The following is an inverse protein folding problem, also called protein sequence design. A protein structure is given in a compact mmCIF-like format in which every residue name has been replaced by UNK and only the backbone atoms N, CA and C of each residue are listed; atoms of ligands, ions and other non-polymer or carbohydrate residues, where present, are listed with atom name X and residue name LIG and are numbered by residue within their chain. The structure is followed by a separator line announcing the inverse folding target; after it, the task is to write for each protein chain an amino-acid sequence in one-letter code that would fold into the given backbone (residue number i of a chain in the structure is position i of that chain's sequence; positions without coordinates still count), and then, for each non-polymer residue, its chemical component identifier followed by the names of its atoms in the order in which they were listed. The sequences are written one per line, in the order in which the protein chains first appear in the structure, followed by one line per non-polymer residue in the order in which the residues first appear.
data_IF_840307798567
#
_entry.id   IF_840307798567
#
_cell.length_a   1.000
_cell.length_b   1.000
_cell.length_c   1.000
_cell.angle_alpha   90.00
_cell.angle_beta   90.00
_cell.angle_gamma   90.00
#
_symmetry.space_group_name_H-M   'P 1'
#
loop_
_entity.id
_entity.type
_entity.pdbx_description
1 polymer ?
#
# COMPACT_ATOMS: atom_id res chain seq x y z
N UNK A 1 38.34 1.94 12.46
CA UNK A 1 36.95 2.96 12.46
C UNK A 1 36.34 2.18 11.33
N UNK A 2 34.96 1.74 10.84
CA UNK A 2 33.75 1.45 9.88
C UNK A 2 33.07 -0.08 9.59
N UNK A 3 33.01 -0.42 10.52
CA UNK A 3 32.06 -1.47 11.02
C UNK A 3 30.83 -0.74 11.03
N UNK A 4 30.48 -0.26 11.80
CA UNK A 4 29.00 0.61 12.47
C UNK A 4 28.52 0.96 11.26
N UNK A 5 28.87 1.97 10.04
CA UNK A 5 28.30 2.55 8.97
C UNK A 5 27.19 1.33 8.16
N UNK A 6 27.54 0.02 8.07
CA UNK A 6 27.01 -0.42 7.19
C UNK A 6 25.77 -1.26 8.10
N UNK A 7 25.10 -1.13 9.72
CA UNK A 7 24.86 -1.43 10.16
C UNK A 7 23.27 -0.26 10.10
N UNK A 8 23.07 0.62 9.68
CA UNK A 8 22.49 1.95 9.82
C UNK A 8 21.39 1.79 8.17
N UNK A 9 21.66 1.26 7.04
CA UNK A 9 21.34 1.71 5.81
C UNK A 9 20.16 0.49 5.33
N UNK A 10 20.57 -1.07 5.64
CA UNK A 10 19.16 -1.71 5.48
C UNK A 10 18.20 -1.73 5.98
N UNK A 11 17.32 -1.22 6.88
CA UNK A 11 15.81 -0.75 6.86
C UNK A 11 15.05 -0.09 6.83
N UNK A 12 16.10 1.43 6.05
CA UNK A 12 15.58 2.17 5.67
C UNK A 12 15.50 1.57 3.89
N UNK A 13 16.55 1.01 3.30
CA UNK A 13 16.52 0.47 1.97
C UNK A 13 14.99 -0.51 1.80
N UNK A 14 14.99 -1.14 2.74
CA UNK A 14 13.79 -1.86 3.11
C UNK A 14 12.73 -1.61 3.11
N UNK A 15 12.51 -0.15 4.17
CA UNK A 15 11.09 0.48 3.73
C UNK A 15 11.15 0.70 2.45
N UNK A 16 12.12 1.65 2.35
CA UNK A 16 11.49 2.39 0.56
C UNK A 16 11.14 1.99 -0.40
N UNK A 17 11.65 0.09 -0.43
CA UNK A 17 11.69 -1.26 -1.39
C UNK A 17 9.74 -1.44 -1.29
N UNK A 18 9.74 -1.59 -0.44
CA UNK A 18 8.17 -1.40 0.37
C UNK A 18 7.22 -0.53 -0.21
N UNK A 19 7.46 0.53 0.37
CA UNK A 19 7.00 2.00 -0.04
C UNK A 19 6.58 1.44 -1.64
N UNK A 20 7.50 1.95 -2.54
CA UNK A 20 7.78 1.46 -3.98
C UNK A 20 7.09 0.58 -4.17
N UNK A 21 6.94 -0.70 -4.22
CA UNK A 21 6.11 -2.25 -4.20
C UNK A 21 4.37 -1.49 -3.57
N UNK A 22 4.36 -0.81 -2.16
CA UNK A 22 3.36 -0.87 -2.53
C UNK A 22 2.62 0.53 -3.51
N UNK A 23 3.31 1.54 -3.64
CA UNK A 23 2.88 2.39 -4.73
C UNK A 23 2.50 1.44 -6.10
N UNK A 24 3.03 0.64 -6.85
CA UNK A 24 2.76 0.23 -7.74
C UNK A 24 1.92 -0.68 -7.68
N UNK A 25 2.12 -1.73 -6.74
CA UNK A 25 0.84 -2.86 -6.36
C UNK A 25 -0.37 -1.85 -6.57
N UNK A 26 -0.72 -0.44 -5.59
CA UNK A 26 -2.03 0.24 -6.13
C UNK A 26 -2.24 0.57 -7.48
N UNK A 27 -1.32 0.84 -8.09
CA UNK A 27 -1.42 1.48 -9.81
C UNK A 27 -1.86 -0.07 -10.39
N UNK A 28 -1.23 -1.41 -10.59
CA UNK A 28 -1.95 -2.44 -10.84
C UNK A 28 -3.11 -3.13 -10.21
N UNK A 29 -3.82 -2.72 -8.93
CA UNK A 29 -5.28 -2.73 -8.52
C UNK A 29 -5.76 -1.96 -9.41
N UNK A 30 -6.03 -0.84 -9.99
CA UNK A 30 -6.38 -0.03 -10.73
C UNK A 30 -6.92 -0.64 -12.11
N UNK A 31 -5.34 -0.76 -12.91
CA UNK A 31 -5.28 -1.98 -13.81
C UNK A 31 -6.08 -3.19 -14.22
N UNK A 32 -5.81 -3.92 -13.11
CA UNK A 32 -6.75 -5.01 -13.08
C UNK A 32 -8.14 -4.70 -12.89
N UNK A 33 -8.60 -3.85 -12.06
CA UNK A 33 -9.66 -3.58 -12.10
C UNK A 33 -10.58 -3.06 -13.53
N UNK A 34 -9.83 -1.89 -14.27
CA UNK A 34 -10.02 -1.39 -15.65
C UNK A 34 -10.15 -2.99 -16.68
N UNK A 35 -9.00 -3.71 -16.19
CA UNK A 35 -8.99 -5.07 -17.45
C UNK A 35 -10.79 -5.25 -17.29
N UNK A 36 -11.27 -5.86 -16.39
CA UNK A 36 -12.16 -6.22 -16.03
C UNK A 36 -13.24 -5.43 -16.69
N UNK A 37 -13.36 -4.37 -16.11
CA UNK A 37 -13.88 -3.18 -16.99
C UNK A 37 -14.34 -2.87 -18.05
N UNK A 38 -13.60 -3.47 -19.31
CA UNK A 38 -13.05 -3.06 -20.54
C UNK A 38 -13.03 -4.62 -20.96
N UNK A 39 -14.12 -5.74 -20.43
CA UNK A 39 -13.76 -7.15 -20.84
C UNK A 39 -13.00 -8.01 -20.97
N UNK A 40 -11.70 -7.98 -20.18
CA UNK A 40 -10.84 -8.70 -20.05
C UNK A 40 -10.42 -9.63 -18.75
N UNK A 41 -11.24 -10.87 -19.18
CA UNK A 41 -11.77 -11.84 -17.78
C UNK A 41 -11.11 -11.96 -16.62
N UNK A 42 -9.57 -12.11 -16.72
CA UNK A 42 -9.39 -13.01 -15.74
C UNK A 42 -9.02 -11.90 -14.48
N UNK A 43 -9.79 -10.57 -14.61
CA UNK A 43 -9.07 -9.29 -13.97
C UNK A 43 -10.28 -9.26 -12.71
N UNK A 44 -10.60 -9.82 -12.35
CA UNK A 44 -11.58 -9.68 -11.11
C UNK A 44 -10.87 -10.48 -10.00
N UNK A 45 -10.71 -11.42 -10.10
CA UNK A 45 -9.98 -13.02 -9.83
C UNK A 45 -8.49 -12.12 -8.98
N UNK A 46 -7.58 -11.78 -10.64
CA UNK A 46 -6.41 -11.10 -10.03
C UNK A 46 -6.12 -9.55 -9.39
N UNK A 47 -7.40 -9.23 -9.45
CA UNK A 47 -7.54 -8.24 -8.63
C UNK A 47 -7.65 -8.43 -6.84
N UNK A 48 -8.51 -9.11 -6.88
CA UNK A 48 -8.81 -10.49 -5.54
C UNK A 48 -7.64 -10.69 -4.98
N UNK A 49 -7.35 -11.32 -5.37
CA UNK A 49 -5.72 -12.00 -5.10
C UNK A 49 -4.39 -11.31 -4.90
N UNK A 50 -4.07 -10.26 -5.69
CA UNK A 50 -3.15 -9.35 -5.62
C UNK A 50 -3.49 -7.89 -4.34
N UNK A 51 -4.68 -7.70 -4.44
CA UNK A 51 -5.52 -7.09 -3.23
C UNK A 51 -4.73 -7.38 -2.50
N UNK A 52 -5.09 -8.67 -2.04
CA UNK A 52 -5.06 -9.45 -0.66
C UNK A 52 -3.75 -9.33 -0.34
N UNK A 53 -2.69 -9.64 -1.62
CA UNK A 53 -0.87 -10.02 -1.06
C UNK A 53 -0.26 -8.14 -0.93
N UNK A 54 -1.42 -7.76 -1.39
CA UNK A 54 -0.69 -6.00 -1.39
C UNK A 54 -0.78 -5.67 0.23
N UNK A 55 -1.50 -6.34 1.06
CA UNK A 55 -1.28 -6.05 2.48
C UNK A 55 -0.07 -6.61 3.12
N UNK A 56 0.77 -7.28 2.77
CA UNK A 56 2.39 -8.07 3.09
C UNK A 56 3.34 -6.41 2.74
N UNK A 57 3.36 -5.76 2.04
CA UNK A 57 4.33 -4.51 1.83
C UNK A 57 3.74 -3.49 2.97
N UNK A 58 2.40 -3.37 3.10
CA UNK A 58 1.72 -2.22 3.84
C UNK A 58 1.53 -2.34 5.21
N UNK A 59 1.60 -4.03 5.54
CA UNK A 59 1.91 -4.20 6.77
C UNK A 59 3.38 -3.99 7.11
N UNK A 60 4.54 -4.94 6.21
CA UNK A 60 5.52 -4.51 6.27
C UNK A 60 6.24 -2.98 6.76
N UNK A 61 5.86 -2.23 6.01
CA UNK A 61 5.60 -0.32 6.77
C UNK A 61 5.04 -0.37 8.07
N UNK A 62 4.03 -0.73 8.07
CA UNK A 62 3.23 -0.29 9.40
C UNK A 62 4.46 -0.80 10.67
N UNK A 63 4.68 -1.99 10.10
CA UNK A 63 5.86 -2.81 11.41
C UNK A 63 7.41 -2.19 11.41
N UNK A 64 7.93 -1.72 10.50
CA UNK A 64 9.30 -1.10 10.44
C UNK A 64 9.16 0.15 10.83
N UNK A 65 8.07 0.83 10.99
CA UNK A 65 7.89 1.95 11.57
C UNK A 65 7.86 2.18 12.91
N UNK A 66 7.94 0.87 13.78
CA UNK A 66 8.18 1.05 14.74
C UNK A 66 9.92 1.26 15.06
N UNK A 67 10.59 0.77 14.71
CA UNK A 67 11.75 1.42 14.74
C UNK A 67 12.65 2.66 14.40
N UNK A 68 13.61 2.65 15.26
CA UNK A 68 13.88 3.87 16.05
C UNK A 68 14.42 5.35 15.29
N UNK A 69 14.60 4.45 13.89
CA UNK A 69 15.38 4.94 12.60
C UNK A 69 14.16 5.68 11.22
N UNK A 70 12.72 4.93 12.22
CA UNK A 70 11.60 5.22 11.18
C UNK A 70 10.23 5.80 11.71
N UNK A 71 10.53 6.08 12.72
CA UNK A 71 9.43 6.56 13.70
C UNK A 71 8.00 7.97 12.91
N UNK A 72 9.44 8.52 12.16
CA UNK A 72 9.05 10.00 11.26
C UNK A 72 7.73 9.50 10.22
N UNK A 73 8.30 8.15 9.74
CA UNK A 73 6.79 7.77 8.67
C UNK A 73 6.01 7.04 9.40
N UNK A 74 5.54 6.49 10.81
CA UNK A 74 5.36 6.13 11.51
C UNK A 74 3.32 5.94 11.25
N UNK A 75 2.93 7.29 11.03
CA UNK A 75 1.66 7.99 10.57
C UNK A 75 1.70 7.37 9.59
N UNK A 76 2.30 8.01 8.94
CA UNK A 76 1.87 7.39 7.63
C UNK A 76 1.20 6.31 7.16
N UNK A 77 2.57 5.36 7.49
CA UNK A 77 2.48 3.72 7.67
C UNK A 77 1.15 3.24 8.28
N UNK A 78 0.61 3.94 9.49
CA UNK A 78 -0.17 3.24 10.27
C UNK A 78 -1.74 4.06 9.49
N UNK A 79 -1.61 4.97 8.93
CA UNK A 79 -2.94 5.53 8.18
C UNK A 79 -3.18 4.95 6.78
N UNK A 80 -2.17 4.38 6.17
CA UNK A 80 -1.91 3.49 5.11
C UNK A 80 -2.57 2.15 5.52
N UNK A 81 -2.14 1.23 6.53
CA UNK A 81 -2.54 0.24 7.03
C UNK A 81 -4.17 0.54 7.57
N UNK A 82 -4.56 1.32 8.17
CA UNK A 82 -6.10 1.44 8.75
C UNK A 82 -6.67 1.80 7.15
N UNK A 83 -6.27 2.71 6.24
CA UNK A 83 -7.18 2.01 4.93
C UNK A 83 -7.05 1.39 4.17
N UNK A 84 -6.33 0.13 4.22
CA UNK A 84 -6.03 -0.99 3.74
C UNK A 84 -6.96 -1.89 4.50
N UNK A 85 -7.06 -1.95 5.65
CA UNK A 85 -8.44 -2.58 6.34
C UNK A 85 -9.62 -2.26 5.78
N UNK A 86 -9.42 -0.79 6.08
CA UNK A 86 -11.19 -0.17 5.79
C UNK A 86 -11.34 -0.97 4.06
N UNK A 87 -9.93 -0.42 3.26
CA UNK A 87 -10.25 -1.66 1.67
C UNK A 87 -10.92 -2.89 1.67
N UNK A 88 -10.37 -3.54 2.55
CA UNK A 88 -10.77 -5.35 2.31
C UNK A 88 -11.95 -4.97 3.03
N UNK A 89 -12.35 -4.72 3.98
CA UNK A 89 -13.54 -4.75 4.54
C UNK A 89 -14.48 -3.94 3.52
N UNK A 90 -14.54 -2.96 2.67
CA UNK A 90 -15.60 -2.40 1.53
C UNK A 90 -15.63 -2.98 1.06
N UNK A 91 -14.43 -3.98 0.09
CA UNK A 91 -14.85 -5.00 -0.86
C UNK A 91 -15.55 -6.47 -0.45
N UNK A 92 -15.53 -6.58 0.93
CA UNK A 92 -16.34 -8.04 1.35
C UNK A 92 -17.77 -7.62 1.74
N UNK A 93 -17.83 -6.12 2.07
CA UNK A 93 -19.50 -5.75 2.45
C UNK A 93 -20.21 -5.18 0.91
N UNK A 94 -19.31 -5.32 -0.13
CA UNK A 94 -19.83 -4.71 -1.36
C UNK A 94 -20.30 -5.39 -1.89
N UNK A 95 -20.66 -6.90 -1.56
CA UNK A 95 -21.28 -7.99 -2.29
C UNK A 95 -22.42 -7.85 -1.88
N UNK A 96 -22.79 -7.55 -0.36
CA UNK A 96 -24.24 -7.37 -0.07
C UNK A 96 -24.96 -5.89 -0.21
N UNK A 97 -24.05 -4.82 -0.23
CA UNK A 97 -24.47 -3.35 0.42
C UNK A 97 -23.56 -2.42 -0.81
N UNK A 98 -23.82 -2.58 -2.16
CA UNK A 98 -23.09 -1.75 -3.44
C UNK A 98 -23.13 -1.06 -3.06
N UNK A 99 -23.69 0.11 -2.44
CA UNK A 99 -23.40 1.83 -2.04
C UNK A 99 -22.28 1.79 -1.49
N UNK A 100 -22.02 1.24 -0.46
CA UNK A 100 -20.94 1.04 0.64
C UNK A 100 -19.77 0.69 -0.11
N UNK A 101 -20.15 -0.60 -0.72
CA UNK A 101 -19.06 -1.06 -1.61
C UNK A 101 -18.48 0.13 -2.95
N UNK A 102 -19.20 0.93 -3.28
CA UNK A 102 -18.55 2.06 -4.32
C UNK A 102 -18.01 2.75 -3.66
N UNK A 103 -17.29 2.86 -2.39
CA UNK A 103 -16.59 3.73 -1.40
C UNK A 103 -15.21 3.36 -1.77
N UNK A 104 -14.89 1.65 -2.20
CA UNK A 104 -13.91 1.16 -1.97
C UNK A 104 -12.51 1.33 -3.58
N UNK A 105 -13.16 1.99 -4.30
CA UNK A 105 -12.12 2.61 -5.53
C UNK A 105 -12.48 4.23 -4.62
N UNK A 106 -12.78 4.54 -4.04
CA UNK A 106 -12.23 5.98 -3.43
C UNK A 106 -11.40 5.66 -2.41
N UNK A 107 -11.52 5.16 -1.28
CA UNK A 107 -10.76 4.46 -0.61
C UNK A 107 -8.76 4.04 -0.81
N UNK A 108 -9.05 3.15 -2.25
CA UNK A 108 -7.86 3.00 -3.20
C UNK A 108 -7.45 4.38 -3.61
N UNK A 109 -8.06 5.19 -4.49
CA UNK A 109 -7.63 6.89 -4.35
C UNK A 109 -6.79 7.38 -3.10
N UNK A 110 -7.23 7.39 -2.50
CA UNK A 110 -6.84 7.82 -0.97
C UNK A 110 -5.21 6.95 -0.65
N UNK A 111 -5.52 5.75 -0.80
CA UNK A 111 -3.82 4.90 -0.36
C UNK A 111 -3.20 5.24 -1.38
N UNK A 112 -3.75 5.33 -2.76
CA UNK A 112 -2.81 5.63 -3.61
C UNK A 112 -2.17 7.02 -3.67
N UNK A 113 -2.84 7.89 -2.70
CA UNK A 113 -2.19 9.54 -2.47
C UNK A 113 -1.47 9.48 -1.63
N UNK A 114 -1.29 8.54 -0.59
CA UNK A 114 -0.83 8.62 0.98
C UNK A 114 0.28 7.53 0.31
N UNK A 115 0.46 6.38 -0.92
CA UNK A 115 1.59 6.06 -0.84
C UNK A 115 2.21 6.79 -2.02
N UNK A 116 1.71 7.74 -2.78
CA UNK A 116 2.92 8.60 -3.84
C UNK A 116 3.62 9.50 -2.72
N UNK A 117 2.75 10.17 -1.66
CA UNK A 117 3.81 11.22 -0.51
C UNK A 117 4.35 10.53 0.38
N UNK A 118 4.23 9.20 0.14
CA UNK A 118 5.25 8.52 1.33
C UNK A 118 6.87 8.27 0.76
N UNK A 119 6.78 7.98 -0.56
CA UNK A 119 7.44 7.67 -1.77
C UNK A 119 8.10 9.07 -2.38
N UNK A 120 7.24 9.84 -2.26
CA UNK A 120 8.02 11.47 -2.46
C UNK A 120 8.83 11.68 -1.22
N UNK A 121 8.76 11.78 0.20
CA UNK A 121 9.12 12.19 1.24
C UNK A 121 10.70 11.29 1.29
N UNK A 122 10.78 10.00 0.89
CA UNK A 122 11.66 8.96 0.99
C UNK A 122 12.71 9.16 -0.35
N UNK A 123 12.02 10.11 -1.25
CA UNK A 123 13.15 10.32 -2.15
C UNK A 123 13.77 11.87 -2.36
N UNK A 124 12.83 12.73 -1.75
CA UNK A 124 13.37 14.44 -1.91
C UNK A 124 13.80 14.64 -0.66
N UNK A 125 13.14 14.37 -0.07
CA UNK A 125 13.98 15.18 1.73
C UNK A 125 15.33 14.18 2.52
N UNK A 126 16.36 14.63 1.83
CA UNK A 126 17.54 14.05 2.35
C UNK A 126 17.66 15.24 2.83
#
# INVERSE_FOLDING_TARGET
MSSAAFVSSMPRLGFRALAVLTLVGIAVQFFLAGMTVFGAGTGWEAHAATGGALGLPILGLFLMSFLAGLREHRRMASVLFALYLLQVTLAAVGQGQPLIGALHPVNGLLMGLLAARLNFRLGFLR
#
